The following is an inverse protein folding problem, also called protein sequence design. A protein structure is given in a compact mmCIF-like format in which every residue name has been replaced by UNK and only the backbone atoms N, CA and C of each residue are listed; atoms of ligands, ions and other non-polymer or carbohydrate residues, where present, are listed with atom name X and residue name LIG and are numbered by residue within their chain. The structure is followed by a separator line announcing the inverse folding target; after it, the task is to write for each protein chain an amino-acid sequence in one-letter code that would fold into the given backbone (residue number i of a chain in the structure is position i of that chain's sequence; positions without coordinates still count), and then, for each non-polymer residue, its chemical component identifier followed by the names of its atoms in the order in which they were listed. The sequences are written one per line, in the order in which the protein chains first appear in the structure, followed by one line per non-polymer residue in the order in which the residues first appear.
data_IF_228504047740
#
_entry.id   IF_228504047740
#
_cell.length_a   1.000
_cell.length_b   1.000
_cell.length_c   1.000
_cell.angle_alpha   90.00
_cell.angle_beta   90.00
_cell.angle_gamma   90.00
#
_symmetry.space_group_name_H-M   'P 1'
#
loop_
_entity.id
_entity.type
_entity.pdbx_description
1 polymer ?
#
# COMPACT_ATOMS: atom_id res chain seq x y z
N UNK A 1 2.90 -12.99 -1.13
CA UNK A 1 3.18 -12.72 0.42
C UNK A 1 3.23 -13.64 1.00
N UNK A 2 3.65 -14.18 2.27
CA UNK A 2 3.59 -14.83 2.81
C UNK A 2 2.39 -14.51 3.71
N UNK A 3 1.88 -15.45 4.22
CA UNK A 3 0.24 -15.17 5.26
C UNK A 3 0.40 -15.96 6.15
N UNK A 4 -0.78 -14.74 7.16
CA UNK A 4 -0.39 -15.11 8.43
C UNK A 4 -1.82 -15.19 8.91
N UNK A 5 -2.39 -16.39 9.46
CA UNK A 5 -4.08 -16.89 10.05
C UNK A 5 -4.03 -15.99 11.59
N UNK A 6 -4.80 -14.93 11.85
CA UNK A 6 -4.87 -14.86 13.21
C UNK A 6 -6.50 -14.99 13.28
N UNK A 7 -7.03 -16.16 14.68
CA UNK A 7 -8.41 -16.28 14.23
C UNK A 7 -8.72 -16.74 12.67
N UNK A 8 -9.98 -16.12 12.34
CA UNK A 8 -10.98 -16.93 11.32
C UNK A 8 -9.73 -15.66 10.15
N UNK A 9 -9.05 -14.76 10.42
CA UNK A 9 -8.64 -13.63 9.13
C UNK A 9 -7.40 -14.43 8.87
N UNK A 10 -6.90 -13.63 7.60
CA UNK A 10 -5.28 -14.11 7.29
C UNK A 10 -5.02 -12.44 6.61
N UNK A 11 -3.73 -12.48 6.99
CA UNK A 11 -2.84 -11.18 6.83
C UNK A 11 -1.84 -11.04 5.86
N UNK A 12 -1.38 -10.33 5.69
CA UNK A 12 0.01 -10.63 4.19
C UNK A 12 0.97 -9.52 5.08
N UNK A 13 0.86 -8.91 5.81
CA UNK A 13 1.80 -8.05 6.17
C UNK A 13 1.18 -6.68 6.88
N UNK A 14 2.08 -5.34 6.40
CA UNK A 14 1.36 -4.32 6.76
C UNK A 14 2.08 -3.26 5.84
N UNK A 15 1.22 -1.94 5.76
CA UNK A 15 1.43 -0.87 4.97
C UNK A 15 1.73 0.26 6.01
N UNK A 16 2.44 0.95 5.92
CA UNK A 16 2.58 2.49 6.47
C UNK A 16 3.03 3.59 5.52
N UNK A 17 2.68 4.79 5.59
CA UNK A 17 2.11 6.07 5.34
C UNK A 17 3.03 7.05 6.09
N UNK A 18 4.15 7.87 6.36
CA UNK A 18 4.53 8.40 7.06
C UNK A 18 3.80 9.55 6.86
N UNK A 19 3.95 10.56 5.85
CA UNK A 19 3.35 11.35 5.79
C UNK A 19 2.51 11.87 6.76
N UNK A 20 0.87 10.61 6.67
CA UNK A 20 0.05 10.75 6.90
C UNK A 20 -0.35 10.13 8.66
N UNK A 21 0.62 10.05 8.90
CA UNK A 21 0.66 8.78 10.42
C UNK A 21 -0.20 8.30 10.53
N UNK A 22 -0.03 7.23 9.38
CA UNK A 22 -0.80 5.79 9.24
C UNK A 22 0.00 4.55 8.87
N UNK A 23 -0.52 3.85 9.76
CA UNK A 23 0.10 2.32 9.69
C UNK A 23 -1.32 1.13 9.84
N UNK A 24 -1.22 0.42 9.19
CA UNK A 24 -2.43 -0.38 8.46
C UNK A 24 -2.06 -1.83 8.36
N UNK A 25 -2.48 -2.51 9.24
CA UNK A 25 -2.62 -4.16 8.83
C UNK A 25 -2.92 -4.42 7.12
N UNK A 26 -2.43 -5.34 6.45
CA UNK A 26 -3.08 -5.68 5.09
C UNK A 26 -3.67 -7.49 5.12
N UNK A 27 -4.89 -7.35 5.05
CA UNK A 27 -5.94 -8.33 4.66
C UNK A 27 -5.17 -9.14 3.48
N UNK A 28 -4.97 -10.62 3.23
CA UNK A 28 -4.78 -11.08 2.53
C UNK A 28 -5.63 -11.27 1.01
N UNK A 29 -6.68 -10.79 1.18
CA UNK A 29 -8.16 -10.52 0.25
C UNK A 29 -9.05 -9.62 0.69
N UNK A 30 -10.04 -9.45 -0.32
CA UNK A 30 -11.32 -8.38 -0.04
C UNK A 30 -12.19 -8.74 1.61
N UNK A 31 -12.21 -7.71 2.25
CA UNK A 31 -13.03 -7.85 2.94
C UNK A 31 -14.15 -6.95 3.16
N UNK A 32 -15.68 -6.94 3.54
CA UNK A 32 -16.43 -6.57 3.78
C UNK A 32 -16.74 -5.98 5.73
N UNK A 33 -16.67 -4.68 5.82
CA UNK A 33 -16.93 -4.04 6.91
C UNK A 33 -16.07 -4.09 7.80
N UNK A 34 -14.87 -4.46 7.75
CA UNK A 34 -13.59 -3.94 8.42
C UNK A 34 -13.25 -2.56 8.19
N UNK A 35 -13.13 -1.77 8.90
CA UNK A 35 -12.96 -0.49 9.14
C UNK A 35 -11.52 0.25 8.70
N UNK A 36 -10.82 -0.18 9.92
CA UNK A 36 -8.99 -0.06 10.05
C UNK A 36 -8.56 -0.62 9.34
N UNK A 37 -8.50 -1.39 8.37
CA UNK A 37 -7.35 -2.14 7.37
C UNK A 37 -7.03 -1.94 5.66
N UNK A 38 -6.14 -2.52 5.60
CA UNK A 38 -5.87 -2.28 3.99
C UNK A 38 -5.89 -3.93 3.53
N UNK A 39 -6.29 -3.71 2.07
CA UNK A 39 -6.53 -5.00 1.60
C UNK A 39 -6.10 -5.69 0.32
N UNK A 40 -5.37 -6.97 0.36
CA UNK A 40 -4.42 -6.89 -0.79
C UNK A 40 -5.71 -7.30 -2.36
N UNK A 41 -5.72 -6.58 -3.83
CA UNK A 41 -6.53 -6.68 -4.57
C UNK A 41 -5.81 -7.90 -5.40
N UNK A 42 -5.03 -7.57 -5.29
CA UNK A 42 -3.77 -8.12 -6.59
C UNK A 42 -2.41 -7.96 -6.24
N UNK A 43 -1.41 -9.22 -6.86
CA UNK A 43 -0.09 -8.39 -6.89
C UNK A 43 1.21 -9.21 -5.67
N UNK A 44 1.79 -8.34 -5.81
CA UNK A 44 3.17 -8.86 -4.42
C UNK A 44 4.06 -8.16 -4.29
N UNK A 45 4.98 -7.60 -3.37
CA UNK A 45 5.95 -6.70 -3.08
C UNK A 45 7.17 -7.11 -4.14
N UNK A 46 7.06 -8.31 -4.06
CA UNK A 46 8.22 -9.22 -5.04
C UNK A 46 8.28 -8.67 -6.56
N UNK A 47 6.86 -9.22 -6.74
CA UNK A 47 6.78 -8.74 -8.10
C UNK A 47 6.53 -7.44 -9.20
N UNK A 48 6.26 -6.52 -7.62
CA UNK A 48 6.43 -5.11 -8.31
C UNK A 48 5.15 -4.73 -8.52
N UNK A 49 4.32 -5.03 -8.62
CA UNK A 49 2.73 -5.82 -9.00
C UNK A 49 1.84 -5.17 -7.60
N UNK A 50 1.88 -4.65 -6.37
CA UNK A 50 1.45 -4.89 -5.76
C UNK A 50 0.12 -3.60 -5.52
N UNK A 51 -1.43 -4.09 -5.44
CA UNK A 51 -2.44 -2.92 -5.36
C UNK A 51 -2.86 -3.35 -3.91
N UNK A 52 -3.35 -2.02 -3.32
CA UNK A 52 -3.83 -2.44 -2.20
C UNK A 52 -5.29 -1.26 -2.01
N UNK A 53 -6.57 -1.54 -1.37
CA UNK A 53 -7.50 -1.18 -1.35
C UNK A 53 -7.39 -0.68 0.37
N UNK A 54 -8.23 0.28 0.31
CA UNK A 54 -8.65 0.33 1.46
C UNK A 54 -9.94 1.74 1.96
N UNK A 55 -10.87 1.64 3.55
CA UNK A 55 -12.07 2.46 2.57
C UNK A 55 -11.55 4.68 2.75
N UNK A 56 -12.41 4.79 2.83
CA UNK A 56 -12.10 6.17 2.24
C UNK A 56 -12.25 7.00 3.41
N UNK A 57 -12.07 6.97 4.49
CA UNK A 57 -11.85 7.44 5.82
C UNK A 57 -10.49 8.16 6.31
N UNK A 58 -10.37 8.97 7.25
CA UNK A 58 -8.99 9.20 7.58
C UNK A 58 -8.75 8.22 8.24
N UNK A 59 -8.70 7.12 9.20
CA UNK A 59 -7.70 6.18 9.85
C UNK A 59 -7.44 5.04 8.84
N UNK A 60 -8.22 4.87 7.39
CA UNK A 60 -7.21 3.94 6.62
C UNK A 60 -7.05 4.92 5.33
N UNK A 61 -7.92 4.35 4.36
CA UNK A 61 -6.85 5.67 2.74
C UNK A 61 -7.76 6.97 2.39
N UNK A 62 -8.37 7.31 3.48
CA UNK A 62 -9.38 8.93 2.95
C UNK A 62 -8.55 9.92 3.14
N UNK A 63 -7.31 9.71 3.75
CA UNK A 63 -6.08 10.64 3.86
C UNK A 63 -5.18 10.19 2.53
N UNK A 64 -5.23 9.79 1.35
CA UNK A 64 -4.47 9.41 0.34
C UNK A 64 -4.08 10.87 -0.39
N UNK A 65 -4.95 11.96 -0.70
CA UNK A 65 -5.22 12.38 -1.24
C UNK A 65 -4.12 13.77 -0.94
N UNK A 66 -3.64 13.94 0.60
CA UNK A 66 -2.77 14.47 1.10
C UNK A 66 -1.28 14.32 0.65
N UNK A 67 -1.22 13.03 -0.01
CA UNK A 67 0.32 12.71 -0.50
C UNK A 67 1.06 13.48 -1.91
N UNK A 68 2.05 13.52 -1.60
CA UNK A 68 2.62 14.02 -2.80
C UNK A 68 4.16 13.22 -3.31
N UNK A 69 4.45 13.28 -4.76
CA UNK A 69 4.84 12.85 -5.35
C UNK A 69 6.62 12.98 -4.23
N UNK A 70 7.14 11.90 -4.12
CA UNK A 70 8.40 11.61 -3.57
C UNK A 70 8.29 11.51 -1.55
N UNK A 71 7.32 11.24 -1.16
CA UNK A 71 6.48 10.81 -0.03
C UNK A 71 6.73 9.42 0.01
N UNK A 72 7.18 9.10 1.30
CA UNK A 72 7.44 7.50 1.31
C UNK A 72 6.43 6.63 1.32
N UNK A 73 6.27 5.19 1.53
CA UNK A 73 5.61 4.53 1.62
C UNK A 73 6.28 3.35 1.52
N UNK A 74 6.19 2.27 3.00
CA UNK A 74 6.27 1.01 3.41
C UNK A 74 5.59 -0.09 3.31
N UNK A 75 6.31 -0.98 2.78
CA UNK A 75 5.28 -2.50 3.01
C UNK A 75 5.84 -3.27 3.31
N UNK A 76 5.23 -4.02 4.74
CA UNK A 76 6.42 -5.09 5.75
C UNK A 76 5.58 -6.19 5.48
N UNK A 77 5.73 -7.32 5.14
CA UNK A 77 5.24 -8.68 4.89
C UNK A 77 5.43 -9.58 6.51
N UNK A 78 4.86 -10.28 6.64
CA UNK A 78 4.55 -11.01 7.48
C UNK A 78 6.09 -11.87 8.52
N UNK A 79 6.68 -12.07 7.39
CA UNK A 79 8.27 -12.71 8.13
C UNK A 79 8.90 -11.47 8.37
N UNK A 80 8.73 -10.19 8.67
CA UNK A 80 9.69 -8.73 8.64
C UNK A 80 9.78 -7.91 7.70
N UNK A 81 10.05 -8.84 6.62
CA UNK A 81 10.80 -7.97 5.70
C UNK A 81 10.34 -6.49 5.46
N UNK A 82 10.64 -5.19 5.02
CA UNK A 82 10.29 -3.58 5.04
C UNK A 82 10.57 -3.17 3.49
N UNK A 83 10.03 -3.33 2.21
CA UNK A 83 9.89 -2.69 1.18
C UNK A 83 9.72 -1.13 0.91
N UNK A 84 10.41 -0.30 0.34
CA UNK A 84 10.18 1.02 0.40
C UNK A 84 10.02 1.53 -0.97
N UNK A 85 8.98 2.20 -0.93
CA UNK A 85 8.58 3.31 -2.33
C UNK A 85 8.18 4.40 -1.56
N UNK A 86 8.38 5.26 -2.92
CA UNK A 86 8.05 6.40 -3.04
C UNK A 86 6.84 6.41 -4.23
N UNK A 87 6.08 7.95 -3.38
CA UNK A 87 4.95 7.89 -4.56
C UNK A 87 5.32 8.89 -5.64
N UNK A 88 4.69 8.26 -6.73
CA UNK A 88 5.10 8.92 -8.60
C UNK A 88 3.79 10.01 -8.44
N UNK A 89 2.84 9.85 -8.31
CA UNK A 89 1.82 10.24 -8.43
C UNK A 89 0.12 9.82 -7.88
N UNK A 90 -0.55 11.10 -7.49
CA UNK A 90 -1.84 10.93 -6.86
C UNK A 90 -2.91 11.70 -7.65
N UNK A 91 -3.96 10.67 -7.40
CA UNK A 91 -5.09 10.73 -8.96
C UNK A 91 -4.64 11.01 -10.06
N UNK A 92 -3.49 9.20 -9.77
CA UNK A 92 -3.69 8.59 -11.35
C UNK A 92 -5.05 7.75 -11.56
N UNK A 93 -5.02 7.95 -13.42
CA UNK A 93 -6.22 7.00 -13.78
C UNK A 93 -6.04 5.25 -13.26
N UNK A 94 -6.87 4.97 -13.67
CA UNK A 94 -6.62 3.38 -13.78
C UNK A 94 -5.61 2.50 -14.90
N UNK A 95 -5.78 3.20 -16.11
CA UNK A 95 -4.23 3.31 -16.96
C UNK A 95 -2.88 3.47 -16.67
N UNK A 96 -3.05 3.94 -15.54
CA UNK A 96 -1.84 4.53 -15.26
C UNK A 96 -1.08 3.81 -14.38
N UNK A 97 -1.61 2.69 -13.81
CA UNK A 97 -1.21 2.00 -13.38
C UNK A 97 -0.32 0.54 -13.70
N UNK A 98 0.03 0.86 -14.95
CA UNK A 98 0.54 0.01 -15.63
C UNK A 98 2.15 0.14 -15.28
N UNK A 99 2.92 -0.95 -14.56
CA UNK A 99 4.34 -0.62 -13.93
C UNK A 99 4.42 -0.03 -13.03
N UNK A 100 3.21 0.42 -12.30
CA UNK A 100 3.78 0.40 -10.85
C UNK A 100 4.00 -0.28 -10.07
N UNK A 101 5.17 -0.57 -8.93
CA UNK A 101 5.43 -0.99 -8.03
C UNK A 101 4.62 -1.33 -6.80
N UNK A 102 3.74 -0.57 -6.31
CA UNK A 102 2.76 -0.52 -5.59
C UNK A 102 1.74 0.55 -6.19
N UNK A 103 0.64 0.20 -5.95
CA UNK A 103 -0.86 1.17 -5.84
C UNK A 103 -1.65 0.77 -4.94
N UNK A 104 -1.89 2.26 -4.69
CA UNK A 104 -2.99 2.26 -3.36
C UNK A 104 -4.26 3.29 -3.79
N UNK A 105 -5.32 2.64 -3.18
CA UNK A 105 -6.77 3.05 -4.00
C UNK A 105 -7.94 3.04 -2.17
N UNK A 106 -8.39 4.42 -2.60
CA UNK A 106 -8.89 4.35 -2.08
C UNK A 106 -10.85 3.35 -2.33
N UNK A 107 -11.63 2.27 -1.56
CA UNK A 107 -12.53 1.42 -1.64
C UNK A 107 -13.78 2.92 -1.20
N UNK A 108 -14.52 2.86 -2.43
CA UNK A 108 -15.78 4.12 -2.20
C UNK A 108 -16.76 3.29 -2.97
N UNK A 109 -17.60 2.99 -2.16
CA UNK A 109 -19.32 2.64 -2.95
C UNK A 109 -19.74 3.42 -3.94
N UNK A 110 -19.50 4.27 -4.35
CA UNK A 110 -20.12 5.38 -4.92
C UNK A 110 -18.78 6.54 -5.50
N UNK A 111 -18.64 6.30 -6.66
CA UNK A 111 -17.60 7.80 -7.07
C UNK A 111 -16.17 6.65 -8.12
N UNK A 112 -15.33 7.45 -8.50
CA UNK A 112 -13.89 7.12 -9.19
C UNK A 112 -12.90 7.08 -7.48
N UNK A 113 -12.57 5.88 -7.57
CA UNK A 113 -11.45 5.92 -6.27
C UNK A 113 -10.21 6.54 -6.43
N UNK A 114 -9.96 6.89 -5.47
CA UNK A 114 -8.41 7.74 -5.78
C UNK A 114 -7.47 7.00 -6.16
N UNK A 115 -6.48 6.66 -6.94
CA UNK A 115 -4.86 5.84 -7.15
C UNK A 115 -4.15 6.79 -6.83
N UNK A 116 -3.13 6.53 -6.22
CA UNK A 116 -1.99 6.57 -5.73
C UNK A 116 -0.49 5.61 -6.23
N UNK A 117 -0.30 6.00 -7.35
CA UNK A 117 1.25 4.84 -7.85
C UNK A 117 2.42 5.16 -6.99
N UNK A 118 3.02 4.09 -7.28
CA UNK A 118 4.59 4.22 -6.28
C UNK A 118 5.13 3.48 -7.09
N UNK A 119 6.65 3.87 -7.13
CA UNK A 119 7.62 3.00 -7.49
C UNK A 119 8.70 2.74 -6.38
N UNK A 120 9.17 1.35 -6.64
CA UNK A 120 10.13 1.01 -5.49
C UNK A 120 11.07 1.93 -5.17
N UNK A 121 11.27 2.16 -3.91
CA UNK A 121 12.32 3.37 -4.28
C UNK A 121 14.09 2.81 -4.04
N UNK A 122 14.87 3.10 -5.03
CA UNK A 122 15.96 2.82 -5.44
C UNK A 122 17.05 2.13 -4.18
N UNK A 123 17.26 0.65 -4.19
CA UNK A 123 18.10 0.53 -3.10
C UNK A 123 18.98 1.44 -3.25
N UNK A 124 19.56 2.47 -2.32
CA UNK A 124 20.99 2.82 -1.90
C UNK A 124 21.89 1.83 -1.58
N UNK A 125 22.48 1.31 -2.59
CA UNK A 125 23.87 0.48 -2.18
C UNK A 125 24.63 1.37 -1.45
N UNK A 126 24.51 1.95 -0.14
CA UNK A 126 25.52 2.19 0.19
C UNK A 126 26.70 1.53 0.57
N UNK A 127 27.96 1.78 -0.49
CA UNK A 127 29.01 1.90 -0.45
C UNK A 127 29.78 2.39 1.48
N UNK A 128 29.29 1.66 2.23
CA UNK A 128 29.75 1.96 3.69
C UNK A 128 31.52 1.51 3.26
N UNK A 129 32.19 2.27 3.02
CA UNK A 129 33.85 2.25 3.20
C UNK A 129 34.19 3.39 4.26
N UNK A 130 34.22 2.22 5.72
CA UNK A 130 35.27 2.04 6.41
C UNK A 130 36.72 1.73 6.71
#
# INVERSE_FOLDING_TARGET
MPELSVGEESYVGSVELPTLGLELPVASGPRDGHVDLACRISGSVYEGDLVLAGNDHRAAFGGLGLLRPGDAAYVSDTLGHRFAFVVEAVGASASDRAGAALTLLTQTDAGEPLVVTCVAAAEHSGDFAY
#
